data_IF_260597663378
#
_entry.id   IF_260597663378
#
_cell.length_a   1.000
_cell.length_b   1.000
_cell.length_c   1.000
_cell.angle_alpha   90.00
_cell.angle_beta   90.00
_cell.angle_gamma   90.00
#
_symmetry.space_group_name_H-M   'P 1'
#
loop_
_entity.id
_entity.type
_entity.pdbx_description
1 polymer ?
#
# COMPACT_ATOMS: atom_id res chain seq x y z
N UNK A 1 -40.82 -8.49 -18.98
CA UNK A 1 -39.56 -8.18 -19.41
C UNK A 1 -38.78 -9.85 -20.35
N UNK A 2 -38.92 -9.50 -21.41
CA UNK A 2 -38.16 -9.98 -22.56
C UNK A 2 -37.44 -11.12 -21.72
N UNK A 3 -36.74 -12.02 -21.71
CA UNK A 3 -35.62 -12.93 -21.31
C UNK A 3 -34.53 -12.65 -21.90
N UNK A 4 -34.42 -11.68 -23.24
CA UNK A 4 -33.52 -11.50 -24.11
C UNK A 4 -32.57 -10.20 -23.47
N UNK A 5 -33.43 -8.86 -23.04
CA UNK A 5 -33.28 -7.88 -22.11
C UNK A 5 -32.65 -8.73 -20.68
N UNK A 6 -32.60 -9.46 -19.77
CA UNK A 6 -32.50 -9.92 -18.88
C UNK A 6 -31.13 -10.44 -19.18
N UNK A 7 -31.25 -11.25 -20.06
CA UNK A 7 -29.52 -11.88 -20.66
C UNK A 7 -28.05 -10.83 -21.26
N UNK A 8 -28.90 -9.70 -21.64
CA UNK A 8 -28.40 -8.52 -21.75
C UNK A 8 -27.57 -7.93 -20.90
N UNK A 9 -28.88 -7.69 -19.27
CA UNK A 9 -28.35 -6.72 -18.52
C UNK A 9 -26.98 -7.87 -17.98
N UNK A 10 -27.48 -9.34 -17.78
CA UNK A 10 -26.57 -10.10 -16.95
C UNK A 10 -25.39 -9.77 -17.57
N UNK A 11 -25.31 -10.37 -19.17
CA UNK A 11 -23.99 -10.48 -19.89
C UNK A 11 -23.46 -8.80 -19.49
N UNK A 12 -23.59 -7.73 -19.62
CA UNK A 12 -22.83 -6.61 -19.61
C UNK A 12 -22.69 -6.62 -18.01
N UNK A 13 -22.84 -6.92 -16.97
CA UNK A 13 -22.14 -6.98 -15.66
C UNK A 13 -21.14 -7.72 -15.81
N UNK A 14 -21.74 -9.28 -16.28
CA UNK A 14 -20.44 -10.16 -15.92
C UNK A 14 -19.50 -10.26 -16.75
N UNK A 15 -19.13 -9.71 -18.73
CA UNK A 15 -18.17 -9.86 -19.44
C UNK A 15 -17.41 -8.54 -18.53
N UNK A 16 -17.53 -7.78 -18.33
CA UNK A 16 -16.55 -6.34 -17.40
C UNK A 16 -15.96 -7.00 -16.23
N UNK A 17 -16.30 -8.11 -15.70
CA UNK A 17 -16.05 -8.56 -14.06
C UNK A 17 -15.60 -9.22 -14.58
N UNK A 18 -15.05 -10.40 -15.68
CA UNK A 18 -14.31 -11.25 -15.94
C UNK A 18 -13.10 -10.82 -16.45
N UNK A 19 -13.18 -9.53 -17.47
CA UNK A 19 -11.95 -8.43 -17.76
C UNK A 19 -11.11 -7.84 -17.25
N UNK A 20 -11.52 -6.93 -15.79
CA UNK A 20 -11.43 -7.14 -14.43
C UNK A 20 -10.74 -7.84 -14.14
N UNK A 21 -11.23 -9.52 -13.93
CA UNK A 21 -10.56 -10.98 -13.66
C UNK A 21 -9.61 -10.84 -13.98
N UNK A 22 -8.95 -10.76 -15.21
CA UNK A 22 -8.04 -10.99 -15.61
C UNK A 22 -7.28 -9.79 -15.52
N UNK A 23 -7.25 -8.89 -16.14
CA UNK A 23 -6.51 -7.47 -15.22
C UNK A 23 -6.05 -7.54 -13.62
N UNK A 24 -7.24 -8.02 -12.62
CA UNK A 24 -6.64 -8.09 -11.47
C UNK A 24 -5.68 -8.89 -11.08
N UNK A 25 -5.66 -10.31 -12.00
CA UNK A 25 -4.65 -11.83 -11.50
C UNK A 25 -3.16 -11.25 -12.58
N UNK A 26 -3.68 -10.17 -13.73
CA UNK A 26 -2.24 -9.60 -13.75
C UNK A 26 -1.19 -8.58 -13.02
N UNK A 27 -2.49 -8.30 -12.73
CA UNK A 27 -1.96 -6.82 -11.02
C UNK A 27 -1.51 -7.28 -10.46
N UNK A 28 -1.78 -8.53 -10.00
CA UNK A 28 -1.18 -9.40 -8.51
C UNK A 28 0.00 -9.43 -8.82
N UNK A 29 0.13 -9.96 -10.12
CA UNK A 29 1.84 -10.46 -9.93
C UNK A 29 2.66 -9.11 -10.38
N UNK A 30 2.07 -8.00 -11.37
CA UNK A 30 2.82 -6.71 -11.62
C UNK A 30 2.85 -6.12 -10.52
N UNK A 31 1.66 -5.93 -9.31
CA UNK A 31 1.54 -4.96 -8.21
C UNK A 31 2.63 -5.58 -7.18
N UNK A 32 2.86 -7.18 -7.24
CA UNK A 32 4.00 -7.58 -6.20
C UNK A 32 5.16 -7.20 -6.60
N UNK A 33 5.41 -7.64 -7.73
CA UNK A 33 6.80 -7.00 -8.40
C UNK A 33 7.53 -5.54 -8.44
N UNK A 34 6.55 -4.65 -8.89
CA UNK A 34 6.54 -3.50 -8.83
C UNK A 34 6.58 -2.78 -7.42
N UNK A 35 5.97 -3.43 -6.45
CA UNK A 35 6.03 -2.54 -4.95
C UNK A 35 6.88 -3.10 -4.30
N UNK A 36 7.21 -4.74 -4.56
CA UNK A 36 8.36 -4.96 -3.80
C UNK A 36 9.71 -4.45 -4.38
N UNK A 37 9.55 -4.00 -5.70
CA UNK A 37 10.85 -3.50 -6.56
C UNK A 37 10.91 -1.80 -5.82
N UNK A 38 9.76 -0.97 -5.66
CA UNK A 38 9.65 -0.15 -5.36
C UNK A 38 10.13 0.24 -3.71
N UNK A 39 9.33 -0.48 -2.96
CA UNK A 39 9.52 -0.94 -1.44
C UNK A 39 10.78 -0.96 -0.71
N UNK A 40 11.78 -2.11 -2.03
CA UNK A 40 13.13 -1.86 -1.23
C UNK A 40 14.05 -1.22 -2.10
N UNK A 41 14.26 -0.46 -3.27
CA UNK A 41 14.61 1.11 -3.43
C UNK A 41 14.58 1.93 -2.47
N UNK A 42 13.05 2.04 -2.06
CA UNK A 42 13.29 3.46 -1.26
C UNK A 42 13.57 2.84 0.36
N UNK A 43 13.75 1.50 0.60
CA UNK A 43 14.40 1.23 2.25
C UNK A 43 15.98 1.04 1.92
N UNK A 44 16.02 1.15 0.95
CA UNK A 44 17.63 1.27 0.52
C UNK A 44 18.35 2.70 0.12
N UNK A 45 17.39 3.38 0.06
CA UNK A 45 17.72 5.13 -0.02
C UNK A 45 17.47 5.76 1.17
N UNK A 46 16.46 5.52 1.90
CA UNK A 46 16.25 5.79 3.56
C UNK A 46 17.60 5.02 4.28
N UNK A 47 17.92 3.99 3.94
CA UNK A 47 19.32 3.48 5.01
C UNK A 47 20.42 4.12 4.70
N UNK A 48 20.61 4.52 3.10
CA UNK A 48 21.81 5.51 2.68
C UNK A 48 21.59 6.99 3.37
N UNK A 49 20.36 7.57 3.21
CA UNK A 49 20.29 8.88 4.09
C UNK A 49 20.20 8.42 5.63
N UNK A 50 20.05 7.59 6.50
CA UNK A 50 19.87 7.47 7.26
C UNK A 50 21.85 7.20 8.07
N UNK A 51 22.44 6.34 6.93
CA UNK A 51 23.74 6.18 6.96
C UNK A 51 24.72 7.99 7.07
N UNK A 52 23.89 8.61 6.43
CA UNK A 52 24.86 9.56 5.90
C UNK A 52 24.70 11.19 7.44
N UNK A 53 23.36 10.75 7.59
CA UNK A 53 22.82 11.50 8.99
C UNK A 53 23.56 11.37 9.78
N UNK A 54 24.11 9.78 10.34
CA UNK A 54 24.67 9.51 11.13
C UNK A 54 26.29 10.00 11.31
N UNK A 55 26.67 10.30 10.12
CA UNK A 55 27.90 10.20 9.67
C UNK A 55 28.18 12.20 10.12
N UNK A 56 27.18 12.90 9.38
CA UNK A 56 26.91 13.83 9.74
C UNK A 56 26.93 14.01 11.63
N UNK A 57 26.00 13.78 11.84
CA UNK A 57 25.89 13.86 13.50
C UNK A 57 27.21 13.25 14.08
N UNK A 58 27.91 12.42 14.03
CA UNK A 58 29.33 12.18 14.39
C UNK A 58 30.27 13.37 14.41
N UNK A 59 30.26 13.88 13.06
CA UNK A 59 31.19 14.72 12.41
C UNK A 59 31.11 15.99 13.41
N UNK A 60 29.84 16.67 13.64
CA UNK A 60 29.38 17.66 14.37
C UNK A 60 29.55 17.15 15.88
N UNK A 61 29.25 15.99 16.34
CA UNK A 61 29.85 15.74 18.05
C UNK A 61 31.50 15.61 17.75
N UNK A 62 32.29 15.31 17.33
CA UNK A 62 33.72 15.24 17.22
C UNK A 62 33.86 16.97 17.17
N UNK A 63 33.28 17.65 16.36
CA UNK A 63 33.16 19.06 16.25
C UNK A 63 33.31 19.97 17.86
N UNK A 64 31.91 19.31 18.18
CA UNK A 64 31.53 19.89 19.66
C UNK A 64 31.86 19.63 20.79
N UNK A 65 32.68 18.57 20.92
CA UNK A 65 33.20 17.84 21.72
C UNK A 65 35.05 17.77 21.58
N UNK A 66 35.12 17.79 21.15
CA UNK A 66 36.92 17.50 20.78
C UNK A 66 36.71 15.68 19.86
N UNK A 67 38.37 15.23 19.23
CA UNK A 67 38.59 13.76 19.26
C UNK A 67 38.67 12.86 20.73
N UNK A 68 38.84 12.41 20.29
CA UNK A 68 38.59 11.36 21.97
C UNK A 68 39.51 11.34 23.20
N UNK A 69 40.57 12.47 22.41
CA UNK A 69 42.18 12.60 23.64
C UNK A 69 42.10 14.23 23.65
N UNK A 70 41.36 14.49 22.87
CA UNK A 70 41.48 16.29 23.46
C UNK A 70 40.87 17.10 24.40
N UNK A 71 41.51 17.83 25.26
CA UNK A 71 41.40 18.36 26.41
C UNK A 71 39.51 19.07 25.92
N UNK A 72 38.86 18.81 26.87
CA UNK A 72 37.17 19.27 27.00
C UNK A 72 37.50 20.86 26.85
N UNK A 73 36.55 21.86 25.97
CA UNK A 73 36.46 23.13 25.55
C UNK A 73 35.31 23.31 25.55
N UNK A 74 34.87 24.16 27.08
CA UNK A 74 33.35 24.09 27.09
C UNK A 74 32.78 25.62 25.92
N UNK A 75 33.99 26.24 25.46
CA UNK A 75 33.20 27.25 24.57
C UNK A 75 32.74 26.53 23.37
N UNK A 76 33.22 25.39 22.69
CA UNK A 76 32.93 24.96 22.09
C UNK A 76 31.30 24.14 21.90
N UNK A 77 31.22 23.44 23.26
CA UNK A 77 29.85 22.81 23.59
C UNK A 77 28.84 23.52 23.36
N UNK A 78 28.97 25.00 23.50
CA UNK A 78 27.77 26.19 23.41
C UNK A 78 27.48 26.46 22.04
N UNK A 79 28.03 25.83 21.19
CA UNK A 79 27.53 26.19 19.66
C UNK A 79 26.00 25.18 19.68
N UNK A 80 25.18 26.00 18.73
CA UNK A 80 23.85 25.78 18.46
C UNK A 80 23.53 24.20 18.41
N UNK A 81 22.47 23.63 19.20
CA UNK A 81 22.32 22.45 19.25
C UNK A 81 21.02 21.94 18.57
N UNK A 82 19.79 23.08 17.46
CA UNK A 82 19.31 23.34 17.03
C UNK A 82 19.39 22.22 15.64
N UNK A 83 20.91 22.22 14.63
CA UNK A 83 21.12 21.80 14.21
C UNK A 83 21.39 19.98 14.83
N UNK A 84 22.41 19.55 15.65
CA UNK A 84 21.73 18.44 16.19
C UNK A 84 20.45 18.02 16.30
N UNK A 85 19.59 18.83 16.69
CA UNK A 85 18.19 18.15 16.82
C UNK A 85 17.60 17.83 15.54
N UNK A 86 17.82 19.01 14.44
CA UNK A 86 17.49 18.49 13.56
C UNK A 86 17.91 17.43 12.66
N UNK A 87 19.03 16.85 12.77
CA UNK A 87 19.98 15.73 12.35
C UNK A 87 18.91 14.42 13.14
N UNK A 88 19.34 14.43 14.26
CA UNK A 88 18.55 13.37 15.16
C UNK A 88 17.08 13.13 14.23
N UNK A 89 16.32 14.05 14.32
CA UNK A 89 15.03 14.02 14.29
C UNK A 89 14.76 13.56 12.95
N UNK A 90 15.42 13.51 11.66
CA UNK A 90 15.65 13.42 10.30
C UNK A 90 15.93 11.98 10.53
N UNK A 91 16.92 11.81 11.28
CA UNK A 91 17.74 10.26 10.83
C UNK A 91 16.20 9.08 11.91
N UNK A 92 15.54 9.73 12.91
CA UNK A 92 14.59 8.84 13.60
C UNK A 92 13.33 8.96 12.08
N UNK A 93 12.99 9.95 11.93
CA UNK A 93 12.08 9.96 11.05
C UNK A 93 12.33 8.98 9.43
N UNK A 94 13.57 8.58 9.13
CA UNK A 94 13.67 7.76 8.16
C UNK A 94 13.77 6.38 8.37
N UNK A 95 14.58 5.93 9.85
CA UNK A 95 13.92 4.72 9.97
C UNK A 95 12.92 4.20 10.62
N UNK A 96 11.89 5.05 10.89
CA UNK A 96 10.53 4.98 11.28
C UNK A 96 9.41 4.82 9.95
N UNK A 97 10.22 5.70 8.54
CA UNK A 97 9.64 5.27 7.47
C UNK A 97 10.12 3.76 6.59
N UNK A 98 11.44 3.39 6.78
CA UNK A 98 11.86 2.38 6.44
C UNK A 98 11.32 0.86 7.37
N UNK A 99 10.85 1.15 8.83
CA UNK A 99 10.10 0.08 9.62
C UNK A 99 8.91 0.10 9.31
N UNK A 100 8.48 1.16 8.99
CA UNK A 100 6.46 1.41 8.24
C UNK A 100 6.40 0.51 7.06
N UNK A 101 7.35 0.92 6.18
CA UNK A 101 7.49 0.16 4.71
C UNK A 101 7.09 -1.06 4.40
N UNK A 102 8.16 -1.96 5.35
CA UNK A 102 8.06 -3.18 5.21
C UNK A 102 6.38 -3.81 5.90
N UNK A 103 5.56 -2.76 6.96
CA UNK A 103 4.38 -2.87 7.41
C UNK A 103 3.26 -3.03 6.33
N UNK A 104 3.76 -1.68 5.27
CA UNK A 104 3.08 -1.04 4.48
C UNK A 104 2.67 -2.19 3.27
N UNK A 105 3.88 -2.86 2.96
CA UNK A 105 3.91 -4.41 1.67
C UNK A 105 3.50 -5.24 2.42
N UNK A 106 3.52 -5.76 3.74
CA UNK A 106 2.79 -6.68 4.00
C UNK A 106 1.65 -6.95 3.90
N UNK A 107 1.34 -5.59 4.60
CA UNK A 107 -0.39 -5.16 4.22
C UNK A 107 -1.57 -5.09 3.28
N UNK A 108 -0.11 -4.58 2.30
CA UNK A 108 -0.82 -5.03 0.93
C UNK A 108 -0.49 -6.41 0.06
N UNK A 109 0.20 -7.20 0.81
CA UNK A 109 0.46 -8.84 0.31
C UNK A 109 -1.18 -9.14 0.59
N UNK A 110 -1.47 -9.17 2.35
CA UNK A 110 -2.45 -9.49 2.57
C UNK A 110 -3.95 -9.06 2.05
N UNK A 111 -4.15 -8.03 1.40
CA UNK A 111 -5.05 -7.51 0.68
C UNK A 111 -4.97 -8.32 -0.90
N UNK A 112 -4.10 -7.94 -1.48
CA UNK A 112 -4.00 -8.66 -2.50
C UNK A 112 -4.30 -10.59 -2.31
N UNK A 113 -4.00 -10.86 -1.64
CA UNK A 113 -4.36 -12.34 -1.08
C UNK A 113 -5.94 -12.56 -0.86
N UNK A 114 -6.74 -11.34 -0.93
CA UNK A 114 -8.02 -11.64 -0.74
C UNK A 114 -8.89 -11.21 -1.43
N UNK A 115 -7.97 -10.79 -2.87
CA UNK A 115 -8.84 -9.64 -3.65
C UNK A 115 -9.34 -11.00 -4.86
N UNK A 116 -8.52 -11.99 -4.97
CA UNK A 116 -9.59 -13.12 -5.94
C UNK A 116 -11.02 -13.31 -5.26
N UNK A 117 -11.15 -13.57 -3.78
CA UNK A 117 -11.94 -13.93 -3.05
C UNK A 117 -13.30 -13.09 -2.89
N UNK A 118 -13.09 -11.61 -3.08
CA UNK A 118 -14.05 -10.93 -2.96
C UNK A 118 -14.87 -10.58 -4.26
N UNK A 119 -13.64 -10.72 -5.69
CA UNK A 119 -13.97 -11.54 -6.97
C UNK A 119 -14.90 -12.27 -7.23
N UNK A 120 -14.36 -13.44 -6.65
CA UNK A 120 -15.25 -15.03 -6.71
C UNK A 120 -16.68 -14.57 -6.07
N UNK A 121 -16.41 -13.90 -4.97
CA UNK A 121 -17.71 -13.69 -4.41
C UNK A 121 -19.11 -12.83 -4.97
N UNK A 122 -18.31 -11.83 -5.69
CA UNK A 122 -19.23 -10.90 -6.61
C UNK A 122 -19.86 -11.50 -8.10
N UNK A 123 -18.60 -12.30 -8.98
CA UNK A 123 -19.43 -13.33 -10.01
C UNK A 123 -20.08 -14.02 -9.54
N UNK A 124 -19.57 -15.25 -7.81
CA UNK A 124 -20.97 -16.03 -8.33
C UNK A 124 -22.50 -15.35 -7.76
N UNK A 125 -21.75 -14.61 -7.26
CA UNK A 125 -23.63 -13.69 -6.73
C UNK A 125 -24.09 -12.94 -7.89
N UNK A 126 -23.51 -12.54 -8.92
CA UNK A 126 -23.82 -12.04 -10.16
C UNK A 126 -24.38 -13.04 -11.28
N UNK A 127 -23.79 -14.59 -10.67
CA UNK A 127 -24.43 -15.85 -12.14
C UNK A 127 -25.84 -15.67 -10.99
N UNK A 128 -25.61 -16.04 -9.48
CA UNK A 128 -26.74 -16.52 -9.18
C UNK A 128 -27.98 -15.47 -9.15
N UNK A 129 -28.11 -13.96 -9.12
CA UNK A 129 -29.16 -13.15 -9.31
C UNK A 129 -29.20 -13.10 -10.77
N UNK A 130 -28.61 -13.54 -12.07
CA UNK A 130 -28.97 -13.61 -13.65
C UNK A 130 -29.95 -15.12 -13.56
N UNK A 131 -29.59 -15.80 -12.60
CA UNK A 131 -29.93 -17.24 -13.11
C UNK A 131 -31.42 -16.96 -12.39
N UNK A 132 -31.81 -16.31 -11.69
CA UNK A 132 -32.99 -15.97 -10.97
C UNK A 132 -33.77 -15.35 -12.01
N UNK A 133 -33.45 -14.01 -12.67
CA UNK A 133 -33.85 -13.68 -13.37
C UNK A 133 -34.14 -13.84 -14.95
N UNK A 134 -33.34 -15.10 -15.12
CA UNK A 134 -33.74 -15.71 -16.41
C UNK A 134 -34.74 -16.84 -16.28
N UNK A 135 -35.18 -16.91 -14.84
CA UNK A 135 -36.43 -17.83 -14.38
C UNK A 135 -36.04 -19.11 -14.49
N UNK A 136 -34.44 -19.35 -14.51
CA UNK A 136 -34.28 -20.78 -14.43
C UNK A 136 -33.88 -21.85 -12.97
N UNK A 137 -34.04 -20.61 -12.03
CA UNK A 137 -34.60 -20.92 -10.97
C UNK A 137 -35.77 -20.10 -9.99
N UNK A 138 -36.90 -20.51 -9.40
CA UNK A 138 -37.82 -19.56 -8.81
C UNK A 138 -37.93 -19.46 -7.58
N UNK A 139 -36.61 -20.37 -7.00
CA UNK A 139 -36.98 -20.09 -5.33
C UNK A 139 -36.01 -18.69 -4.90
N UNK A 140 -36.76 -18.17 -4.31
CA UNK A 140 -36.82 -16.64 -3.65
C UNK A 140 -35.36 -16.35 -3.02
N UNK A 141 -34.79 -17.84 -2.29
CA UNK A 141 -33.70 -17.42 -1.34
C UNK A 141 -32.69 -17.54 -2.28
N UNK A 142 -32.46 -17.92 -3.66
CA UNK A 142 -31.38 -18.02 -4.59
C UNK A 142 -31.28 -16.59 -4.93
N UNK A 143 -32.17 -15.28 -5.06
CA UNK A 143 -32.14 -14.09 -5.18
C UNK A 143 -31.71 -13.48 -3.47
N UNK A 144 -32.00 -13.72 -2.75
CA UNK A 144 -30.90 -13.21 -1.52
C UNK A 144 -30.13 -13.31 -1.25
N UNK A 145 -29.29 -14.57 -1.75
CA UNK A 145 -28.08 -15.56 -1.44
C UNK A 145 -26.75 -14.65 -2.82
N UNK A 146 -27.32 -14.29 -4.13
CA UNK A 146 -27.11 -13.42 -5.04
C UNK A 146 -26.99 -12.25 -4.63
N UNK A 147 -27.93 -11.65 -4.12
CA UNK A 147 -27.54 -9.91 -4.05
C UNK A 147 -26.94 -9.92 -2.61
N UNK A 148 -26.90 -10.59 -1.71
CA UNK A 148 -25.56 -10.42 -0.60
C UNK A 148 -23.78 -10.76 -0.86
N UNK A 149 -23.99 -11.88 -1.90
CA UNK A 149 -22.31 -11.78 -2.44
C UNK A 149 -22.66 -10.93 -3.25
N UNK A 150 -22.97 -10.41 -4.06
CA UNK A 150 -22.18 -9.20 -5.21
C UNK A 150 -22.58 -7.92 -4.17
N UNK A 151 -23.19 -7.62 -2.93
CA UNK A 151 -22.81 -6.59 -2.47
C UNK A 151 -22.00 -6.86 -1.08
N UNK A 152 -21.68 -8.20 -1.00
CA UNK A 152 -20.18 -8.40 0.04
C UNK A 152 -19.15 -8.38 -1.04
N UNK A 153 -18.81 -8.90 -2.53
CA UNK A 153 -17.68 -8.49 -3.08
C UNK A 153 -17.49 -7.19 -3.34
N UNK A 154 -19.02 -5.98 -3.54
CA UNK A 154 -18.50 -4.72 -4.10
C UNK A 154 -17.84 -4.13 -2.96
N UNK A 155 -18.50 -4.63 -1.88
CA UNK A 155 -17.56 -3.66 -0.51
C UNK A 155 -16.41 -4.26 -0.07
N UNK A 156 -15.69 -5.36 -0.20
CA UNK A 156 -14.55 -6.07 -0.03
C UNK A 156 -13.73 -5.19 -1.26
N UNK A 157 -14.25 -4.99 -2.48
CA UNK A 157 -13.57 -4.55 -3.29
C UNK A 157 -13.28 -2.92 -3.07
N UNK A 158 -14.54 -2.24 -2.71
CA UNK A 158 -14.04 -0.93 -1.77
C UNK A 158 -13.14 -0.55 -1.00
N UNK A 159 -12.95 -1.29 -0.04
CA UNK A 159 -11.80 -1.53 1.25
C UNK A 159 -10.60 -1.65 0.41
N UNK A 160 -10.95 -3.28 -0.85
CA UNK A 160 -9.17 -3.24 -1.30
C UNK A 160 -8.77 -1.96 -1.76
N UNK A 161 -9.58 -1.64 -2.70
CA UNK A 161 -9.22 0.11 -3.00
C UNK A 161 -8.82 1.29 -2.30
N UNK A 162 -9.49 1.49 -1.27
CA UNK A 162 -9.01 2.14 -0.32
C UNK A 162 -7.70 2.03 0.42
N UNK A 163 -7.26 0.95 0.65
CA UNK A 163 -6.27 0.52 1.23
C UNK A 163 -5.04 0.66 0.46
N UNK A 164 -5.38 -0.35 -0.52
CA UNK A 164 -4.48 0.46 -1.93
C UNK A 164 -4.08 1.43 -2.14
N UNK A 165 -4.96 2.72 -2.55
CA UNK A 165 -4.61 4.08 -2.64
C UNK A 165 -3.75 4.43 -1.55
N UNK A 166 -4.38 4.10 -0.48
CA UNK A 166 -3.66 4.83 1.33
C UNK A 166 -2.17 4.37 1.58
N UNK A 167 -1.84 3.13 1.35
CA UNK A 167 -0.11 2.60 0.75
C UNK A 167 0.16 3.03 0.08
N UNK A 168 -0.39 3.34 -1.27
CA UNK A 168 0.60 3.93 -1.96
C UNK A 168 0.92 5.76 -2.19
N UNK A 169 0.07 6.23 -1.61
CA UNK A 169 0.12 7.68 -0.79
C UNK A 169 1.68 7.85 -0.18
N UNK A 170 1.25 6.32 1.20
CA UNK A 170 1.92 6.19 2.01
C UNK A 170 3.82 6.01 1.48
N UNK A 171 4.02 5.40 0.54
CA UNK A 171 4.76 5.21 -0.19
C UNK A 171 5.38 5.91 -1.18
N UNK A 172 4.85 6.62 -1.53
CA UNK A 172 5.26 8.34 -2.53
C UNK A 172 5.59 9.10 -1.80
N UNK A 173 5.23 9.35 -0.45
CA UNK A 173 5.13 10.78 1.12
C UNK A 173 6.69 9.67 0.93
N UNK A 174 7.18 8.27 1.35
CA UNK A 174 8.56 8.44 1.82
C UNK A 174 9.37 8.22 0.54
N UNK A 175 9.47 7.72 -0.76
CA UNK A 175 10.17 7.75 -1.69
C UNK A 175 10.41 9.57 -2.16
N UNK A 176 9.79 10.59 -1.57
CA UNK A 176 9.69 12.31 -1.64
C UNK A 176 10.79 12.19 -0.89
N UNK A 177 10.78 11.69 0.76
CA UNK A 177 11.62 12.32 1.71
C UNK A 177 12.97 11.42 1.38
N UNK A 178 12.89 10.07 0.71
CA UNK A 178 14.25 10.05 0.35
C UNK A 178 14.89 10.51 -0.37
N UNK A 179 14.28 11.30 -1.63
CA UNK A 179 15.31 12.33 -2.70
C UNK A 179 15.72 13.35 -2.24
N UNK A 180 15.13 14.46 -1.10
CA UNK A 180 15.30 15.19 -0.86
C UNK A 180 16.50 15.28 -0.06
N UNK A 181 16.47 13.66 0.62
CA UNK A 181 17.58 14.64 1.71
C UNK A 181 19.06 14.06 0.99
N UNK A 182 19.00 13.26 -0.27
CA UNK A 182 20.02 13.06 -1.44
C UNK A 182 20.89 13.79 -2.62
N UNK A 183 20.40 15.08 -2.49
CA UNK A 183 20.37 16.42 -3.01
C UNK A 183 21.73 17.21 -1.90
#
# INVERSE_FOLDING_TARGET
MDNLAVAGVSAAVIFPAIAILFKASSLRGDLHEKWHTRSNLCAAALGELANHKIEILRDEAIRMLGEADSPFNPARSLSDPEQLRTCVTEFQTALEYRTNLKKWLTMMLIFAGIAPWAMLSYITGAAATTAYFMNISKQAFILYIGISLVSLGFIMGAILAIVHFYCDRKLSSAEIFSNQGGA
#
